data_IF_256256982321
#
_entry.id   IF_256256982321
#
_cell.length_a   1.000
_cell.length_b   1.000
_cell.length_c   1.000
_cell.angle_alpha   90.00
_cell.angle_beta   90.00
_cell.angle_gamma   90.00
#
_symmetry.space_group_name_H-M   'P 1'
#
loop_
_entity.id
_entity.type
_entity.pdbx_description
1 polymer ?
#
# COMPACT_ATOMS: atom_id res chain seq x y z
N UNK A 1 56.49 40.82 -4.59
CA UNK A 1 56.21 40.63 -6.30
C UNK A 1 56.03 39.33 -6.37
N UNK A 2 55.20 39.04 -6.24
CA UNK A 2 54.63 37.58 -7.22
C UNK A 2 53.85 37.57 -8.22
N UNK A 3 53.32 36.91 -9.27
CA UNK A 3 53.04 37.18 -10.28
C UNK A 3 51.74 36.49 -10.86
N UNK A 4 50.70 36.91 -10.95
CA UNK A 4 49.51 36.30 -11.44
C UNK A 4 49.00 35.09 -12.34
N UNK A 5 48.33 34.46 -11.61
CA UNK A 5 47.62 33.28 -13.09
C UNK A 5 46.03 33.82 -13.02
N UNK A 6 44.95 34.50 -13.05
CA UNK A 6 43.84 34.17 -13.12
C UNK A 6 43.06 33.51 -14.48
N UNK A 7 42.65 32.13 -14.12
CA UNK A 7 41.65 31.46 -15.31
C UNK A 7 40.11 31.85 -14.82
N UNK A 8 39.65 32.50 -15.80
CA UNK A 8 38.63 32.97 -15.91
C UNK A 8 37.96 31.85 -17.02
N UNK A 9 37.10 30.72 -16.64
CA UNK A 9 36.12 29.82 -17.80
C UNK A 9 35.03 30.46 -17.38
N UNK A 10 34.83 31.09 -18.68
CA UNK A 10 33.43 31.78 -19.38
C UNK A 10 32.36 30.42 -19.49
N UNK A 11 32.01 29.97 -19.15
CA UNK A 11 30.66 29.07 -19.44
C UNK A 11 29.66 29.71 -20.49
N UNK A 12 29.89 29.35 -21.52
CA UNK A 12 28.50 30.01 -22.43
C UNK A 12 27.17 28.49 -22.48
N UNK A 13 26.30 29.21 -21.87
CA UNK A 13 24.86 28.84 -21.78
C UNK A 13 24.15 28.63 -22.34
N UNK A 14 24.18 27.33 -23.58
CA UNK A 14 23.50 27.76 -24.46
C UNK A 14 22.55 27.14 -24.19
N UNK A 15 21.21 28.34 -24.50
CA UNK A 15 19.34 27.44 -23.75
C UNK A 15 18.84 26.90 -25.39
N UNK A 16 18.76 25.45 -24.70
CA UNK A 16 17.94 25.27 -25.60
C UNK A 16 16.00 25.78 -25.34
N UNK A 17 15.72 26.51 -26.44
CA UNK A 17 14.37 27.12 -26.59
C UNK A 17 13.85 25.17 -26.90
N UNK A 18 12.96 24.93 -25.92
CA UNK A 18 12.02 24.00 -26.34
C UNK A 18 10.77 24.77 -26.56
N UNK A 19 10.98 24.16 -27.85
CA UNK A 19 8.53 24.96 -28.75
C UNK A 19 8.04 23.73 -27.93
N UNK A 20 7.52 24.15 -26.96
CA UNK A 20 5.87 23.28 -26.68
C UNK A 20 5.08 23.73 -27.63
N UNK A 21 4.73 22.60 -28.23
CA UNK A 21 3.67 22.76 -29.12
C UNK A 21 2.19 22.82 -28.40
N UNK A 22 1.62 23.76 -28.28
CA UNK A 22 0.26 24.65 -27.55
C UNK A 22 -0.54 22.62 -28.02
N UNK A 23 -1.17 22.35 -27.33
CA UNK A 23 -2.01 21.60 -27.22
C UNK A 23 -3.52 21.99 -27.23
N UNK A 24 -4.22 21.86 -28.26
CA UNK A 24 -5.54 22.75 -28.71
C UNK A 24 -6.21 22.65 -26.85
N UNK A 25 -6.14 23.26 -26.41
CA UNK A 25 -7.05 23.69 -25.49
C UNK A 25 -8.54 23.16 -25.69
N UNK A 26 -9.22 22.83 -25.19
CA UNK A 26 -10.78 22.36 -25.60
C UNK A 26 -11.33 23.56 -24.52
N UNK A 27 -11.83 24.61 -25.11
CA UNK A 27 -12.77 25.70 -24.33
C UNK A 27 -13.51 24.57 -23.32
N UNK A 28 -13.52 23.54 -22.12
CA UNK A 28 -14.57 23.25 -21.48
C UNK A 28 -14.61 24.16 -20.96
N UNK A 29 -16.32 24.51 -20.81
CA UNK A 29 -16.59 25.44 -19.85
C UNK A 29 -16.38 24.80 -17.90
N UNK A 30 -15.53 25.97 -17.43
CA UNK A 30 -15.46 26.04 -16.08
C UNK A 30 -16.41 25.19 -15.32
N UNK A 31 -16.05 23.42 -14.74
CA UNK A 31 -17.29 23.32 -14.17
C UNK A 31 -17.75 23.77 -12.85
N UNK A 32 -19.04 23.66 -12.78
CA UNK A 32 -19.39 24.31 -11.68
C UNK A 32 -19.48 22.78 -10.37
N UNK A 33 -18.49 22.38 -9.97
CA UNK A 33 -18.45 21.87 -8.47
C UNK A 33 -19.70 21.99 -7.39
N UNK A 34 -20.30 22.77 -7.66
CA UNK A 34 -21.40 22.65 -6.57
C UNK A 34 -22.12 21.87 -7.21
N UNK A 35 -22.41 21.30 -8.54
CA UNK A 35 -23.14 20.58 -9.47
C UNK A 35 -22.20 18.69 -9.38
N UNK A 36 -21.18 18.66 -8.65
CA UNK A 36 -20.16 17.70 -9.13
C UNK A 36 -19.58 17.25 -8.48
N UNK A 37 -20.44 16.88 -7.34
CA UNK A 37 -19.76 16.53 -5.93
C UNK A 37 -19.49 17.39 -4.80
N UNK A 38 -19.22 18.44 -5.28
CA UNK A 38 -19.36 19.26 -3.87
C UNK A 38 -20.07 20.64 -3.91
N UNK A 39 -21.22 20.08 -3.36
CA UNK A 39 -22.63 21.22 -3.31
C UNK A 39 -22.59 22.04 -2.31
N UNK A 40 -21.33 21.92 -0.80
CA UNK A 40 -21.96 22.51 0.02
C UNK A 40 -20.52 24.09 -0.25
N UNK A 41 -21.02 25.27 -0.39
CA UNK A 41 -19.71 26.38 -0.05
C UNK A 41 -20.02 26.60 1.47
N UNK A 42 -18.81 26.41 1.73
CA UNK A 42 -18.47 26.50 3.42
C UNK A 42 -17.69 27.46 4.02
N UNK A 43 -17.17 28.45 3.10
CA UNK A 43 -16.15 29.50 2.92
C UNK A 43 -16.59 30.86 1.89
N UNK A 44 -16.29 31.66 1.56
CA UNK A 44 -16.44 32.62 0.59
C UNK A 44 -15.94 34.01 0.75
N UNK A 45 -15.03 34.52 -0.22
CA UNK A 45 -14.11 35.83 0.64
C UNK A 45 -14.15 36.65 -1.13
N UNK A 46 -14.50 38.00 -0.91
CA UNK A 46 -14.14 38.60 -1.70
C UNK A 46 -12.73 38.74 -1.95
N UNK A 47 -11.93 38.59 -2.87
CA UNK A 47 -10.48 38.70 -3.86
C UNK A 47 -10.27 39.94 -4.54
N UNK A 48 -9.68 41.51 -4.71
CA UNK A 48 -9.42 42.16 -5.28
C UNK A 48 -8.04 41.88 -5.70
N UNK A 49 -7.78 42.04 -7.11
CA UNK A 49 -6.42 42.13 -7.51
C UNK A 49 -4.79 42.61 -6.77
N UNK A 50 -5.15 43.63 -5.90
CA UNK A 50 -4.03 43.86 -4.83
C UNK A 50 -3.81 43.49 -3.61
N UNK A 51 -4.50 42.72 -3.56
CA UNK A 51 -5.02 42.17 -1.72
C UNK A 51 -4.72 40.64 -1.67
N UNK A 52 -3.86 40.43 -1.24
CA UNK A 52 -3.82 38.61 -0.54
C UNK A 52 -5.15 38.55 -0.16
N UNK A 53 -5.66 37.33 -0.15
CA UNK A 53 -6.78 36.88 1.02
C UNK A 53 -6.42 35.36 1.27
N UNK A 54 -7.00 35.06 2.82
CA UNK A 54 -6.52 33.95 3.50
C UNK A 54 -8.49 33.34 3.62
N UNK A 55 -8.63 31.88 3.30
CA UNK A 55 -9.75 30.91 3.77
C UNK A 55 -9.05 30.18 4.71
N UNK A 56 -10.02 30.07 5.70
CA UNK A 56 -9.36 28.75 7.18
C UNK A 56 -10.72 28.25 7.09
N UNK A 57 -10.72 26.96 7.29
CA UNK A 57 -12.02 26.17 7.51
C UNK A 57 -11.36 25.03 7.69
N UNK A 58 -11.69 24.26 9.29
CA UNK A 58 -11.30 23.37 10.06
C UNK A 58 -9.76 23.45 9.88
N UNK A 59 -9.00 22.63 9.68
CA UNK A 59 -7.59 22.13 9.20
C UNK A 59 -6.93 22.49 7.82
N UNK A 60 -7.90 22.84 7.08
CA UNK A 60 -7.79 23.37 5.85
C UNK A 60 -7.18 24.87 5.88
N UNK A 61 -6.18 25.48 5.17
CA UNK A 61 -6.13 26.71 4.89
C UNK A 61 -5.44 26.93 3.39
N UNK A 62 -6.28 28.32 2.61
CA UNK A 62 -6.16 28.48 1.53
C UNK A 62 -5.40 29.81 1.37
N UNK A 63 -4.33 30.28 0.72
CA UNK A 63 -3.67 31.52 1.19
C UNK A 63 -3.32 31.98 -0.09
N UNK A 64 -4.30 33.27 -0.95
CA UNK A 64 -4.34 33.69 -1.99
C UNK A 64 -3.46 34.60 -1.92
N UNK A 65 -2.31 34.68 -2.87
CA UNK A 65 -1.11 35.76 -3.07
C UNK A 65 -1.96 36.85 -3.70
N UNK A 66 -1.44 37.99 -3.34
CA UNK A 66 -2.11 38.92 -3.94
C UNK A 66 -1.62 39.61 -5.57
N UNK A 67 -2.60 39.39 -6.46
CA UNK A 67 -2.13 39.78 -7.80
C UNK A 67 -2.15 37.98 -8.46
N UNK A 68 -3.28 37.39 -7.74
CA UNK A 68 -3.56 35.96 -8.57
C UNK A 68 -4.75 36.20 -9.26
N UNK A 69 -5.77 37.45 -9.40
CA UNK A 69 -6.89 37.65 -10.49
C UNK A 69 -6.20 39.07 -11.00
N UNK A 70 -6.81 39.51 -11.98
CA UNK A 70 -6.70 40.39 -12.72
C UNK A 70 -7.92 41.16 -12.44
N UNK A 71 -8.85 40.64 -11.92
CA UNK A 71 -10.01 41.64 -11.54
C UNK A 71 -10.87 41.05 -10.60
N UNK A 72 -11.76 41.72 -9.66
CA UNK A 72 -12.53 41.25 -8.27
C UNK A 72 -12.69 39.56 -8.57
N UNK A 73 -12.82 38.92 -7.62
CA UNK A 73 -14.18 37.93 -7.77
C UNK A 73 -14.05 37.40 -6.29
N UNK A 74 -15.19 36.83 -6.41
CA UNK A 74 -15.75 36.18 -5.54
C UNK A 74 -15.04 34.64 -5.65
N UNK A 75 -14.44 33.89 -4.61
CA UNK A 75 -13.50 32.82 -4.20
C UNK A 75 -14.16 32.12 -2.99
N UNK A 76 -14.63 30.84 -4.25
CA UNK A 76 -15.38 29.75 -2.83
C UNK A 76 -14.67 28.66 -2.68
N UNK A 77 -14.50 28.14 -1.23
CA UNK A 77 -14.35 26.64 -0.69
C UNK A 77 -15.12 25.94 -0.53
N UNK A 78 -15.19 24.50 -1.24
CA UNK A 78 -16.63 23.92 -1.54
C UNK A 78 -16.12 22.73 -0.64
N UNK A 79 -16.71 21.86 -0.19
CA UNK A 79 -16.77 20.62 0.26
C UNK A 79 -17.93 19.34 0.02
N UNK A 80 -17.51 18.37 -0.25
CA UNK A 80 -18.64 17.02 -0.66
C UNK A 80 -18.69 16.45 0.23
N UNK A 81 -19.68 15.75 0.31
CA UNK A 81 -19.66 14.67 1.61
C UNK A 81 -18.68 13.36 1.12
N UNK A 82 -17.76 13.37 2.19
CA UNK A 82 -16.56 12.20 1.87
C UNK A 82 -16.77 11.19 1.30
N UNK A 83 -18.14 10.80 1.52
CA UNK A 83 -18.02 9.24 1.67
C UNK A 83 -18.83 9.21 0.05
N UNK A 84 -19.58 10.10 -0.78
CA UNK A 84 -19.79 10.35 -1.66
C UNK A 84 -19.01 10.60 -2.76
N UNK A 85 -18.09 11.33 -2.64
CA UNK A 85 -16.51 11.20 -3.61
C UNK A 85 -15.90 10.02 -3.21
N UNK A 86 -15.53 9.24 -1.93
CA UNK A 86 -15.16 7.81 -2.11
C UNK A 86 -15.39 6.95 -2.77
N UNK A 87 -16.81 6.80 -3.13
CA UNK A 87 -17.25 5.93 -3.76
C UNK A 87 -16.56 5.19 -5.07
N UNK A 88 -15.81 5.96 -5.88
CA UNK A 88 -14.90 6.43 -6.83
C UNK A 88 -13.47 6.41 -6.76
N UNK A 89 -12.99 5.84 -5.22
CA UNK A 89 -11.66 6.02 -4.57
C UNK A 89 -10.86 5.01 -5.16
N UNK A 90 -9.32 4.82 -5.36
CA UNK A 90 -8.48 3.88 -5.40
C UNK A 90 -8.83 3.06 -4.85
N UNK A 91 -8.91 1.47 -5.30
CA UNK A 91 -8.88 0.55 -4.40
C UNK A 91 -8.07 0.30 -3.28
N UNK A 92 -8.35 0.01 -2.34
CA UNK A 92 -6.72 0.15 -0.98
C UNK A 92 -6.72 1.20 -0.62
N UNK A 93 -7.63 2.64 -1.00
CA UNK A 93 -7.41 3.82 -0.76
C UNK A 93 -8.90 4.06 0.69
N UNK A 94 -8.19 4.95 1.54
CA UNK A 94 -9.88 5.81 2.25
C UNK A 94 -9.39 7.38 1.87
N UNK A 95 -10.23 8.25 1.59
CA UNK A 95 -10.33 9.93 0.95
C UNK A 95 -10.91 10.34 2.54
N UNK A 96 -10.02 11.02 3.05
CA UNK A 96 -10.44 11.44 4.75
C UNK A 96 -10.44 12.74 4.41
N UNK A 97 -10.34 13.68 3.71
CA UNK A 97 -10.62 15.43 3.23
C UNK A 97 -10.53 15.38 1.63
N UNK A 98 -11.63 15.93 1.37
CA UNK A 98 -12.14 16.37 -0.24
C UNK A 98 -12.20 17.86 -0.27
N UNK A 99 -12.35 18.83 -1.08
CA UNK A 99 -12.87 20.02 -1.49
C UNK A 99 -12.35 20.83 -3.27
N UNK A 100 -12.68 21.49 -3.61
CA UNK A 100 -13.07 22.11 -4.49
C UNK A 100 -13.17 23.82 -4.44
N UNK A 101 -13.08 24.51 -5.32
CA UNK A 101 -13.03 26.11 -5.83
C UNK A 101 -14.32 26.30 -6.78
N UNK A 102 -15.03 27.05 -6.41
CA UNK A 102 -15.97 27.91 -7.33
C UNK A 102 -15.53 29.75 -7.02
N UNK A 103 -15.37 29.70 -8.19
CA UNK A 103 -14.27 31.58 -8.54
C UNK A 103 -15.36 31.92 -9.13
N UNK A 104 -16.06 32.96 -9.34
CA UNK A 104 -17.19 33.83 -9.71
C UNK A 104 -16.55 35.15 -10.21
N UNK A 105 -16.30 35.89 -11.38
CA UNK A 105 -16.73 37.38 -11.44
C UNK A 105 -17.70 37.67 -11.24
N UNK A 106 -17.80 38.43 -9.84
CA UNK A 106 -19.44 39.42 -9.65
C UNK A 106 -19.94 39.89 -10.82
N UNK A 107 -19.24 40.68 -11.86
CA UNK A 107 -19.63 41.85 -12.87
C UNK A 107 -20.52 40.52 -13.74
N UNK A 108 -19.84 39.49 -14.20
CA UNK A 108 -20.10 39.33 -15.42
C UNK A 108 -21.12 37.65 -14.97
N UNK A 109 -21.23 37.41 -13.42
CA UNK A 109 -21.68 35.84 -12.83
C UNK A 109 -20.41 35.01 -14.00
N UNK A 110 -19.39 35.06 -14.39
CA UNK A 110 -18.94 33.61 -15.10
C UNK A 110 -17.86 33.32 -13.91
N UNK A 111 -16.97 32.15 -14.20
CA UNK A 111 -16.48 30.97 -13.83
C UNK A 111 -15.20 31.36 -14.13
N UNK A 112 -14.19 32.20 -12.79
CA UNK A 112 -12.60 31.92 -13.61
C UNK A 112 -12.34 31.23 -13.13
N UNK A 113 -11.48 30.30 -13.83
CA UNK A 113 -10.77 29.31 -13.68
C UNK A 113 -9.28 29.12 -14.25
N UNK A 114 -8.91 30.13 -13.96
CA UNK A 114 -7.13 29.99 -14.59
C UNK A 114 -6.39 31.33 -13.58
N UNK A 115 -6.36 31.11 -12.79
CA UNK A 115 -4.87 32.21 -11.74
C UNK A 115 -3.81 32.61 -12.58
N UNK A 116 -3.27 34.03 -12.21
CA UNK A 116 -2.16 34.49 -12.27
C UNK A 116 -0.74 34.03 -11.89
N UNK A 117 -1.26 33.62 -10.23
CA UNK A 117 -0.52 33.09 -9.52
C UNK A 117 -0.79 31.47 -8.73
N UNK A 118 0.08 31.26 -8.73
CA UNK A 118 -1.27 30.04 -7.65
C UNK A 118 -1.39 29.83 -6.12
N UNK A 119 -2.65 29.32 -6.12
CA UNK A 119 -3.35 29.40 -4.90
C UNK A 119 -2.38 28.57 -3.60
N UNK A 120 -1.92 28.62 -2.77
CA UNK A 120 -1.73 27.73 -1.67
C UNK A 120 -2.70 26.90 -1.10
N UNK A 121 -2.95 25.64 -0.97
CA UNK A 121 -3.40 25.02 0.11
C UNK A 121 -2.30 24.11 0.84
N UNK A 122 -3.50 24.25 2.22
CA UNK A 122 -2.53 23.62 3.36
C UNK A 122 -3.23 22.89 3.87
N UNK A 123 -3.49 22.04 4.42
CA UNK A 123 -4.07 20.76 5.51
C UNK A 123 -3.06 20.20 6.34
N UNK A 124 -3.46 20.74 7.75
CA UNK A 124 -2.75 20.45 8.71
C UNK A 124 -3.85 19.37 9.62
N UNK A 125 -3.43 17.68 9.65
CA UNK A 125 -4.44 16.81 10.06
C UNK A 125 -3.72 15.34 10.13
N UNK A 126 -3.75 14.81 11.45
CA UNK A 126 -3.04 13.67 12.29
C UNK A 126 -3.10 12.27 10.94
N UNK A 127 -3.87 12.50 10.19
CA UNK A 127 -4.09 11.36 9.37
C UNK A 127 -3.41 11.60 8.20
N UNK A 128 -2.69 12.52 7.84
CA UNK A 128 -1.58 13.31 7.15
C UNK A 128 -0.52 12.39 6.65
N UNK A 129 0.66 11.78 6.10
CA UNK A 129 1.64 11.03 7.21
C UNK A 129 2.35 10.93 5.56
N UNK A 130 3.15 10.50 5.71
CA UNK A 130 4.36 10.04 4.50
C UNK A 130 3.87 9.39 3.23
N UNK A 131 2.53 8.24 3.03
CA UNK A 131 1.56 7.34 2.63
C UNK A 131 0.81 8.18 1.62
N UNK A 132 0.44 9.50 2.47
CA UNK A 132 -0.85 10.24 2.02
C UNK A 132 -0.93 10.41 -0.07
N UNK A 133 -1.83 10.48 -0.18
CA UNK A 133 -1.60 11.06 -1.65
C UNK A 133 -2.59 12.16 -1.76
N UNK A 134 -2.28 12.94 -2.88
CA UNK A 134 -2.97 14.26 -3.41
C UNK A 134 -3.64 13.38 -4.70
N UNK A 135 -4.99 13.85 -4.66
CA UNK A 135 -5.41 13.12 -6.41
C UNK A 135 -6.29 14.19 -6.94
N UNK A 136 -6.54 14.94 -8.19
CA UNK A 136 -7.36 15.66 -9.02
C UNK A 136 -8.88 14.93 -9.05
N UNK A 137 -10.05 15.37 -8.88
CA UNK A 137 -11.30 14.54 -9.18
C UNK A 137 -11.63 15.73 -10.30
N UNK A 138 -12.45 14.56 -11.25
CA UNK A 138 -13.12 15.32 -12.30
C UNK A 138 -14.24 15.96 -12.10
N UNK A 139 -15.19 16.36 -12.74
CA UNK A 139 -16.52 16.55 -12.64
C UNK A 139 -16.99 15.18 -12.64
N UNK A 140 -16.99 14.11 -13.19
CA UNK A 140 -17.50 12.92 -12.88
C UNK A 140 -16.89 11.94 -11.82
N UNK A 141 -16.55 12.57 -11.02
CA UNK A 141 -15.84 12.37 -9.38
C UNK A 141 -14.69 11.46 -9.59
N UNK A 142 -13.95 10.97 -11.13
CA UNK A 142 -12.86 10.00 -11.29
C UNK A 142 -11.48 10.58 -10.37
N UNK A 143 -10.90 9.43 -10.02
CA UNK A 143 -9.79 10.38 -9.60
C UNK A 143 -8.36 10.06 -10.10
N UNK A 144 -7.83 11.00 -10.47
CA UNK A 144 -6.26 11.04 -10.76
C UNK A 144 -5.18 11.27 -10.17
N UNK A 145 -4.24 10.38 -9.70
CA UNK A 145 -3.02 10.99 -8.80
C UNK A 145 -2.62 12.77 -9.38
N UNK A 146 -2.15 13.47 -8.95
CA UNK A 146 -2.05 14.63 -9.00
C UNK A 146 -0.72 14.72 -9.47
N UNK A 147 -0.49 14.87 -10.65
CA UNK A 147 1.23 14.98 -11.31
C UNK A 147 2.00 15.73 -10.64
N UNK A 148 1.88 16.44 -10.38
CA UNK A 148 2.59 17.41 -9.02
C UNK A 148 2.62 16.73 -7.79
N UNK A 149 3.19 16.32 -7.16
CA UNK A 149 3.39 15.66 -5.63
C UNK A 149 3.15 17.03 -5.04
N UNK A 150 2.19 16.69 -4.00
CA UNK A 150 2.10 17.62 -2.49
C UNK A 150 3.54 17.49 -1.92
N UNK A 151 3.74 18.47 -1.40
CA UNK A 151 4.38 18.61 -0.20
C UNK A 151 4.26 18.12 1.75
N UNK A 152 4.48 17.29 1.71
CA UNK A 152 3.90 16.61 3.27
C UNK A 152 5.18 16.39 4.39
N UNK A 153 5.01 17.28 5.22
CA UNK A 153 6.11 17.91 6.42
C UNK A 153 5.43 17.48 8.14
N UNK A 154 5.66 16.77 8.71
CA UNK A 154 5.05 15.88 9.44
C UNK A 154 3.73 15.70 9.10
N UNK A 155 2.45 16.76 10.24
CA UNK A 155 1.23 16.10 9.96
C UNK A 155 0.11 17.12 8.45
N UNK A 156 1.53 18.04 8.01
CA UNK A 156 0.93 18.86 7.17
C UNK A 156 0.91 18.89 5.93
N UNK A 157 0.16 18.36 4.55
CA UNK A 157 0.28 18.92 3.27
C UNK A 157 -0.10 19.98 3.01
N UNK A 158 0.80 20.40 1.72
CA UNK A 158 0.84 21.35 1.62
C UNK A 158 0.58 21.36 -0.67
N UNK A 159 0.05 22.58 -1.29
CA UNK A 159 0.33 21.70 -2.33
C UNK A 159 -0.10 23.28 -3.29
N UNK A 160 0.50 23.94 -4.33
CA UNK A 160 0.13 24.67 -5.11
C UNK A 160 -0.87 24.55 -6.13
N UNK A 161 -1.88 25.70 -6.32
CA UNK A 161 -3.06 25.70 -7.10
C UNK A 161 -3.11 26.66 -7.95
N UNK A 162 -2.67 25.90 -9.73
CA UNK A 162 -2.90 26.95 -10.37
C UNK A 162 -4.42 27.24 -11.45
N UNK A 163 -5.23 26.41 -11.03
CA UNK A 163 -6.26 26.44 -11.91
C UNK A 163 -7.75 25.62 -11.31
N UNK A 164 -8.76 26.05 -10.88
CA UNK A 164 -9.71 25.14 -10.51
C UNK A 164 -10.36 25.17 -11.64
N UNK A 165 -10.05 23.76 -12.21
CA UNK A 165 -10.48 23.05 -13.35
C UNK A 165 -10.63 21.37 -12.82
N UNK A 166 -10.56 20.77 -11.45
CA UNK A 166 -11.07 19.59 -10.74
C UNK A 166 -11.38 20.35 -9.21
N UNK A 167 -11.66 19.04 -8.90
CA UNK A 167 -11.78 18.92 -7.38
C UNK A 167 -10.32 17.94 -6.70
N UNK A 168 -10.18 17.82 -5.11
CA UNK A 168 -9.19 17.67 -4.77
C UNK A 168 -9.63 16.12 -3.80
N UNK A 169 -8.77 15.41 -3.55
CA UNK A 169 -8.89 14.62 -2.60
C UNK A 169 -7.50 14.11 -2.10
N UNK A 170 -7.55 13.99 -0.56
CA UNK A 170 -6.29 13.60 0.37
C UNK A 170 -6.94 12.32 0.83
N UNK A 171 -6.52 11.19 0.15
CA UNK A 171 -6.57 9.99 0.65
C UNK A 171 -4.98 9.22 1.34
N UNK A 172 -5.20 8.54 2.04
CA UNK A 172 -4.49 7.56 2.08
C UNK A 172 -4.68 6.40 1.89
N UNK A 173 -3.69 5.23 1.71
CA UNK A 173 -3.12 3.76 1.53
C UNK A 173 -4.66 3.23 2.95
N UNK A 174 -5.53 2.52 2.72
CA UNK A 174 -6.09 1.44 3.62
C UNK A 174 -5.29 0.66 3.60
N UNK A 175 -4.49 0.81 5.25
CA UNK A 175 -3.95 -0.52 5.88
C UNK A 175 -5.09 -1.51 6.26
N UNK A 176 -5.32 -2.72 5.63
CA UNK A 176 -5.68 -4.18 5.51
C UNK A 176 -5.36 -4.42 7.24
N UNK A 177 -6.77 -4.81 8.22
CA UNK A 177 -6.04 -5.63 9.37
C UNK A 177 -5.91 -7.13 8.98
N UNK A 178 -5.02 -7.60 8.60
CA UNK A 178 -4.83 -8.84 8.07
C UNK A 178 -5.12 -9.90 9.10
N UNK A 179 -5.39 -9.75 10.67
CA UNK A 179 -5.84 -10.72 11.54
C UNK A 179 -7.88 -10.91 11.36
N UNK A 180 -8.31 -10.18 10.15
CA UNK A 180 -9.55 -10.60 9.89
C UNK A 180 -9.84 -10.81 8.32
N UNK A 181 -8.75 -10.87 7.89
CA UNK A 181 -8.14 -11.52 6.38
C UNK A 181 -7.93 -12.60 5.73
N UNK A 182 -8.06 -13.88 7.05
CA UNK A 182 -7.01 -15.33 6.53
C UNK A 182 -5.67 -15.16 7.53
N UNK A 183 -5.54 -13.95 8.28
CA UNK A 183 -4.16 -14.77 9.37
C UNK A 183 -4.25 -14.20 10.66
N UNK A 184 -5.53 -14.58 10.75
CA UNK A 184 -5.82 -14.16 12.51
C UNK A 184 -4.89 -14.77 13.83
N UNK A 185 -3.62 -15.33 13.96
CA UNK A 185 -2.96 -15.65 14.86
C UNK A 185 -1.73 -14.52 14.44
N UNK A 186 -1.75 -14.11 15.75
CA UNK A 186 -0.34 -13.35 16.33
C UNK A 186 0.86 -14.46 16.97
N UNK A 187 1.85 -14.80 15.44
CA UNK A 187 3.09 -15.49 16.11
C UNK A 187 4.18 -15.15 17.16
N UNK A 188 4.28 -13.79 16.47
CA UNK A 188 5.57 -13.27 17.10
C UNK A 188 5.32 -11.36 17.03
N UNK A 189 5.61 -10.92 18.19
CA UNK A 189 5.58 -9.03 18.53
C UNK A 189 6.89 -8.59 19.28
N UNK A 190 7.18 -7.85 17.82
CA UNK A 190 8.13 -7.10 18.57
C UNK A 190 8.12 -5.35 18.60
N UNK A 191 8.78 -4.58 19.19
CA UNK A 191 8.21 -3.31 19.69
C UNK A 191 9.48 -2.57 18.67
N UNK A 192 9.08 -1.64 17.72
CA UNK A 192 10.30 -0.85 17.05
C UNK A 192 10.52 -0.13 17.54
N UNK A 193 11.85 0.88 17.50
CA UNK A 193 12.57 1.63 18.06
C UNK A 193 12.82 2.38 16.71
N UNK A 194 12.58 3.85 16.36
CA UNK A 194 13.24 4.46 15.52
C UNK A 194 14.56 4.37 15.48
N UNK A 195 15.86 4.13 14.32
CA UNK A 195 17.25 4.17 14.09
C UNK A 195 17.54 3.24 15.08
N UNK A 196 16.93 2.04 15.46
CA UNK A 196 17.82 0.96 15.82
C UNK A 196 16.99 -0.09 14.83
N UNK A 197 17.94 -1.10 14.37
CA UNK A 197 17.65 -2.35 13.38
C UNK A 197 16.78 -3.14 14.45
N UNK A 198 16.32 -4.24 14.05
CA UNK A 198 15.68 -5.13 15.32
C UNK A 198 15.00 -6.32 14.02
N UNK A 199 14.51 -7.68 14.95
CA UNK A 199 14.08 -8.44 14.36
C UNK A 199 12.98 -9.36 14.69
N UNK A 200 11.88 -10.25 14.02
CA UNK A 200 11.03 -10.85 14.56
C UNK A 200 10.87 -12.37 14.30
N UNK A 201 10.60 -13.71 14.67
CA UNK A 201 10.87 -14.22 14.38
C UNK A 201 10.10 -15.63 14.75
N UNK A 202 9.16 -15.85 14.13
CA UNK A 202 8.44 -17.46 14.41
C UNK A 202 8.21 -18.29 13.36
N UNK A 203 8.49 -19.29 13.63
CA UNK A 203 7.64 -20.67 12.57
C UNK A 203 8.40 -20.96 11.40
N UNK A 204 9.68 -20.95 11.33
CA UNK A 204 10.52 -20.62 10.59
C UNK A 204 10.64 -19.60 9.69
N UNK A 205 10.34 -18.77 9.91
CA UNK A 205 9.98 -16.85 9.31
C UNK A 205 10.69 -15.99 10.10
N UNK A 206 12.14 -15.18 9.68
CA UNK A 206 12.16 -14.09 10.23
C UNK A 206 12.19 -13.15 9.49
N UNK A 207 11.67 -11.61 9.89
CA UNK A 207 11.53 -10.90 10.02
C UNK A 207 12.81 -9.54 10.37
N UNK A 208 14.01 -9.13 9.30
CA UNK A 208 15.00 -8.17 9.74
C UNK A 208 14.25 -6.71 9.27
N UNK A 209 14.05 -6.06 10.76
CA UNK A 209 13.70 -4.38 10.31
C UNK A 209 15.10 -3.79 10.57
N UNK A 210 15.15 -3.04 9.20
CA UNK A 210 16.00 -2.25 9.50
C UNK A 210 15.79 -0.89 10.45
N UNK A 211 16.55 0.08 10.85
CA UNK A 211 16.66 1.22 12.08
C UNK A 211 16.03 2.34 10.98
N UNK A 212 15.70 2.24 9.76
CA UNK A 212 15.40 3.32 9.23
C UNK A 212 13.92 3.14 8.45
N UNK A 213 13.19 2.11 8.90
CA UNK A 213 12.11 1.47 8.48
C UNK A 213 11.18 1.99 9.14
N UNK A 214 11.17 2.92 10.21
CA UNK A 214 9.96 3.56 10.78
C UNK A 214 10.89 4.98 11.30
N UNK A 215 10.06 6.12 11.34
CA UNK A 215 10.41 7.23 12.02
C UNK A 215 9.74 7.69 13.16
N UNK A 216 8.86 7.14 13.54
CA UNK A 216 8.25 6.77 15.17
C UNK A 216 8.09 5.62 15.76
N UNK A 217 7.83 5.06 16.61
CA UNK A 217 7.83 3.57 17.43
C UNK A 217 6.62 2.92 16.96
N UNK A 218 6.84 1.81 16.26
CA UNK A 218 5.82 0.86 15.82
C UNK A 218 5.38 -0.11 17.37
N UNK A 219 4.65 -0.88 16.93
CA UNK A 219 4.35 -2.60 17.49
C UNK A 219 4.11 -3.12 16.20
N UNK A 220 5.60 -4.47 15.70
CA UNK A 220 5.35 -4.89 14.95
C UNK A 220 4.90 -6.23 15.30
N UNK A 221 4.05 -6.73 14.20
CA UNK A 221 2.89 -8.10 15.03
C UNK A 221 3.26 -8.78 13.55
N UNK A 222 3.90 -10.19 13.68
CA UNK A 222 3.77 -11.21 12.62
C UNK A 222 2.69 -12.04 12.58
N UNK A 223 1.86 -12.10 11.66
CA UNK A 223 0.85 -13.16 11.67
C UNK A 223 0.69 -13.89 10.55
N UNK A 224 -0.01 -15.61 11.25
CA UNK A 224 -0.17 -16.38 10.20
C UNK A 224 -1.45 -17.15 10.26
N UNK A 225 -1.70 -17.34 8.86
CA UNK A 225 -3.05 -18.22 9.01
C UNK A 225 -3.16 -19.62 9.01
N UNK A 226 -4.40 -20.38 9.31
CA UNK A 226 -4.53 -22.27 9.20
C UNK A 226 -3.85 -21.93 7.32
N UNK A 227 -2.63 -22.20 6.97
CA UNK A 227 -2.18 -22.75 6.18
C UNK A 227 -3.14 -23.51 4.78
N UNK A 228 -3.76 -24.32 5.19
CA UNK A 228 -4.57 -25.10 4.79
C UNK A 228 -6.37 -24.44 3.85
N UNK A 229 -6.53 -23.43 5.07
CA UNK A 229 -7.16 -22.61 4.12
C UNK A 229 -7.05 -21.21 2.75
N UNK A 230 -5.85 -21.48 2.18
CA UNK A 230 -5.20 -20.60 1.02
C UNK A 230 -5.09 -22.17 0.02
N UNK A 231 -5.71 -23.05 0.32
CA UNK A 231 -5.36 -24.23 -0.60
C UNK A 231 -6.56 -24.50 -1.98
N UNK A 232 -7.76 -23.77 -1.60
CA UNK A 232 -9.05 -23.51 -2.48
C UNK A 232 -8.40 -22.66 -3.84
N UNK A 233 -7.52 -21.60 -2.89
CA UNK A 233 -7.71 -20.65 -4.48
C UNK A 233 -6.22 -20.38 -4.75
N UNK A 234 -5.18 -21.88 -4.32
CA UNK A 234 -4.10 -21.85 -4.76
C UNK A 234 -3.43 -22.24 -6.32
N UNK A 235 -2.80 -21.93 -7.10
CA UNK A 235 -2.41 -21.86 -8.51
C UNK A 235 -2.25 -23.56 -8.79
N UNK A 236 -2.86 -24.02 -10.11
CA UNK A 236 -3.11 -25.37 -10.37
C UNK A 236 -1.57 -25.86 -10.31
N UNK A 237 -1.53 -26.70 -9.99
CA UNK A 237 0.03 -27.64 -9.23
C UNK A 237 0.90 -27.27 -8.20
N UNK A 238 0.24 -26.58 -7.54
CA UNK A 238 1.08 -25.69 -6.40
C UNK A 238 -0.02 -26.02 -5.26
N UNK A 239 1.16 -26.09 -4.38
CA UNK A 239 -0.30 -25.82 -2.90
C UNK A 239 0.96 -25.24 -2.07
N UNK A 240 0.27 -24.54 -1.09
CA UNK A 240 0.72 -23.90 -0.10
C UNK A 240 1.62 -24.73 1.08
N UNK A 241 2.67 -24.26 1.39
CA UNK A 241 3.45 -24.52 2.48
C UNK A 241 3.82 -24.46 3.69
N UNK A 242 3.63 -21.99 3.55
CA UNK A 242 3.49 -21.60 4.85
C UNK A 242 3.23 -20.27 4.08
N UNK A 243 2.60 -19.52 5.40
CA UNK A 243 1.77 -18.00 5.15
C UNK A 243 2.17 -17.08 6.13
N UNK A 244 2.06 -16.07 5.91
CA UNK A 244 1.93 -14.99 6.59
C UNK A 244 1.58 -13.87 6.55
N UNK A 245 1.70 -12.61 7.57
CA UNK A 245 0.95 -10.99 7.02
C UNK A 245 2.07 -10.35 8.10
N UNK A 246 2.01 -9.22 7.84
CA UNK A 246 2.09 -8.10 9.32
C UNK A 246 1.14 -7.12 9.24
N UNK A 247 0.83 -6.89 10.96
CA UNK A 247 0.37 -5.86 11.51
C UNK A 247 1.05 -5.08 12.18
N UNK A 248 0.91 -3.97 11.81
CA UNK A 248 1.99 -2.66 12.78
C UNK A 248 0.86 -1.75 12.51
N UNK A 249 1.34 -1.33 13.76
CA UNK A 249 0.32 -0.31 14.84
C UNK A 249 1.09 1.00 15.46
N UNK A 250 0.71 1.64 15.22
CA UNK A 250 1.37 3.02 16.26
C UNK A 250 0.63 3.20 17.35
N UNK A 251 1.76 2.97 18.75
CA UNK A 251 0.85 2.50 19.86
C UNK A 251 0.34 3.97 20.25
N UNK A 252 0.69 4.86 19.77
CA UNK A 252 0.04 6.14 20.29
C UNK A 252 -1.86 6.54 20.30
N UNK A 253 -1.89 6.22 18.51
CA UNK A 253 -2.82 6.37 17.82
C UNK A 253 -3.80 5.19 17.70
N UNK A 254 -3.09 3.84 17.77
CA UNK A 254 -3.80 2.72 17.07
C UNK A 254 -3.70 2.37 15.93
N UNK A 255 -3.75 4.03 15.08
CA UNK A 255 -3.64 3.17 13.75
C UNK A 255 -3.24 2.38 13.39
N UNK A 256 -2.79 1.26 12.34
CA UNK A 256 -2.35 0.99 11.36
C UNK A 256 -1.43 1.26 10.49
N UNK A 257 -0.02 0.99 10.35
CA UNK A 257 1.12 1.44 9.58
C UNK A 257 1.26 0.85 8.51
N UNK A 258 1.21 1.22 6.85
CA UNK A 258 1.10 0.11 5.87
C UNK A 258 2.36 0.15 5.04
N UNK A 259 3.44 1.57 5.08
CA UNK A 259 4.38 1.75 4.25
C UNK A 259 5.58 1.74 5.36
N UNK A 260 7.11 0.90 4.80
CA UNK A 260 7.98 1.01 5.83
C UNK A 260 9.21 2.39 4.35
N UNK A 261 9.93 3.69 5.66
CA UNK A 261 10.73 4.39 5.15
C UNK A 261 11.91 3.13 4.11
N UNK A 262 12.34 2.15 5.18
CA UNK A 262 13.42 0.90 4.28
C UNK A 262 12.33 -0.04 4.01
N UNK A 263 12.72 -0.99 3.31
CA UNK A 263 12.23 -2.84 3.16
C UNK A 263 12.53 -3.28 4.08
N UNK A 264 11.55 -4.32 5.07
CA UNK A 264 12.06 -5.05 5.96
C UNK A 264 12.72 -6.53 4.94
N UNK A 265 13.55 -7.22 5.15
CA UNK A 265 13.92 -8.58 4.96
C UNK A 265 13.15 -9.38 5.04
N UNK A 266 12.31 -10.43 4.80
CA UNK A 266 11.57 -11.67 5.47
C UNK A 266 12.16 -12.59 4.98
N UNK A 267 12.61 -13.49 5.99
CA UNK A 267 13.56 -14.83 5.43
C UNK A 267 12.81 -15.80 5.86
N UNK A 268 12.05 -16.73 4.90
CA UNK A 268 11.61 -18.33 4.86
C UNK A 268 12.14 -19.62 5.27
N UNK A 269 12.32 -19.87 6.09
CA UNK A 269 12.75 -21.66 5.98
C UNK A 269 12.01 -22.45 6.03
N UNK A 270 11.63 -23.54 5.14
CA UNK A 270 10.89 -24.36 5.35
C UNK A 270 11.27 -25.46 4.45
N UNK A 271 11.39 -26.80 4.55
CA UNK A 271 11.72 -28.12 4.10
C UNK A 271 10.75 -28.25 2.70
N UNK A 272 10.07 -27.50 2.27
CA UNK A 272 9.37 -27.36 1.32
C UNK A 272 9.39 -26.70 0.25
N UNK A 273 10.01 -25.44 0.45
CA UNK A 273 10.93 -24.99 -0.53
C UNK A 273 11.93 -25.46 -1.25
N UNK A 274 11.66 -24.69 -2.27
CA UNK A 274 12.55 -25.04 -3.31
C UNK A 274 12.82 -24.26 -4.76
N UNK A 275 13.83 -24.54 -5.56
CA UNK A 275 13.57 -23.64 -6.77
C UNK A 275 12.84 -23.58 -7.34
N UNK A 276 11.26 -24.32 -7.30
CA UNK A 276 10.25 -24.10 -8.12
C UNK A 276 9.00 -23.26 -7.49
N UNK A 277 9.88 -23.25 -5.74
CA UNK A 277 8.37 -22.05 -5.21
C UNK A 277 8.11 -21.12 -5.73
N UNK A 278 6.79 -20.82 -5.08
CA UNK A 278 6.63 -19.06 -5.65
C UNK A 278 5.93 -18.49 -4.89
N UNK A 279 6.21 -17.23 -4.47
CA UNK A 279 5.69 -16.21 -3.49
C UNK A 279 4.62 -15.23 -4.24
N UNK A 280 3.27 -15.13 -3.19
CA UNK A 280 2.44 -14.78 -3.71
C UNK A 280 1.78 -13.81 -2.37
N UNK A 281 1.33 -12.76 -3.31
CA UNK A 281 0.91 -11.64 -2.90
C UNK A 281 -1.19 -12.11 -2.49
N UNK A 282 -1.37 -12.26 -1.14
CA UNK A 282 -2.96 -12.61 -0.94
C UNK A 282 -3.58 -10.88 -1.02
N UNK A 283 -4.42 -10.54 -1.61
CA UNK A 283 -5.41 -9.43 -1.11
C UNK A 283 -6.21 -9.46 0.27
N UNK A 284 -6.79 -8.47 0.88
CA UNK A 284 -7.44 -8.40 1.29
C UNK A 284 -9.12 -9.51 1.43
N UNK A 285 -9.44 -9.62 -0.01
CA UNK A 285 -10.42 -10.55 -0.47
C UNK A 285 -10.02 -12.24 0.01
N UNK A 286 -8.66 -12.58 0.00
CA UNK A 286 -7.80 -13.88 -0.15
C UNK A 286 -7.24 -14.51 -1.23
N UNK A 287 -7.38 -13.11 -2.53
CA UNK A 287 -7.16 -13.56 -3.88
C UNK A 287 -5.67 -13.42 -3.99
N UNK A 288 -5.08 -14.77 -5.04
CA UNK A 288 -3.99 -14.68 -4.97
C UNK A 288 -3.20 -13.56 -5.92
N UNK A 289 -2.36 -13.03 -6.30
CA UNK A 289 -1.67 -12.19 -6.90
C UNK A 289 -0.48 -12.31 -6.62
N UNK A 290 0.75 -12.51 -8.61
CA UNK A 290 1.82 -12.87 -8.52
C UNK A 290 2.34 -11.24 -8.46
N UNK A 291 3.14 -11.87 -7.23
CA UNK A 291 4.71 -10.54 -6.67
C UNK A 291 5.43 -10.04 -7.59
N UNK A 292 5.53 -9.06 -7.95
CA UNK A 292 6.28 -8.09 -8.54
C UNK A 292 7.54 -8.48 -9.05
N UNK A 293 7.95 -8.66 -7.78
CA UNK A 293 9.39 -8.70 -7.55
C UNK A 293 9.93 -10.46 -7.02
N UNK A 294 10.49 -10.98 -7.84
CA UNK A 294 10.55 -12.52 -7.64
C UNK A 294 11.41 -12.47 -6.33
N UNK A 295 11.25 -13.33 -5.32
CA UNK A 295 12.46 -13.57 -3.96
C UNK A 295 13.61 -14.67 -4.18
N UNK A 296 14.38 -14.34 -3.37
CA UNK A 296 15.75 -15.35 -3.94
C UNK A 296 15.41 -16.52 -2.90
N UNK A 297 15.90 -17.62 -3.41
CA UNK A 297 15.91 -18.80 -2.85
C UNK A 297 17.21 -19.26 -2.61
N UNK A 298 17.36 -20.09 -2.00
CA UNK A 298 18.50 -20.37 -1.40
C UNK A 298 18.56 -21.64 -0.71
N UNK A 299 18.87 -23.30 -1.52
CA UNK A 299 18.36 -24.70 -0.50
C UNK A 299 16.68 -24.49 -0.19
N UNK A 300 16.59 -24.36 1.13
CA UNK A 300 15.27 -24.35 1.93
C UNK A 300 15.06 -22.56 2.50
N UNK A 301 15.47 -22.03 1.88
CA UNK A 301 15.26 -20.53 2.32
C UNK A 301 14.94 -19.67 1.27
N UNK A 302 13.59 -18.98 1.30
CA UNK A 302 13.62 -17.77 0.88
C UNK A 302 13.07 -16.25 1.18
N UNK A 303 14.02 -15.83 0.47
CA UNK A 303 14.20 -13.93 1.27
C UNK A 303 13.53 -13.41 0.07
N UNK A 304 13.05 -12.29 0.36
CA UNK A 304 12.29 -11.40 0.11
C UNK A 304 12.17 -9.68 0.73
N UNK A 305 12.42 -8.97 -0.05
CA UNK A 305 12.45 -7.33 0.93
C UNK A 305 11.19 -6.90 0.62
N UNK A 306 10.14 -6.27 1.48
CA UNK A 306 8.74 -6.02 1.64
C UNK A 306 8.72 -4.25 2.21
N UNK A 307 8.18 -3.92 1.30
CA UNK A 307 8.43 -2.22 1.08
C UNK A 307 7.25 -2.19 2.46
N UNK A 308 6.02 -2.87 2.14
CA UNK A 308 4.91 -2.48 2.90
C UNK A 308 4.03 -3.54 3.50
N UNK A 309 2.84 -3.66 4.61
CA UNK A 309 2.27 -4.25 5.28
C UNK A 309 0.92 -4.12 4.74
N UNK A 310 0.70 -3.93 3.11
CA UNK A 310 -0.58 -3.78 2.94
C UNK A 310 -1.26 -5.24 1.96
N UNK A 311 -0.62 -6.30 1.94
CA UNK A 311 -0.83 -7.59 1.66
C UNK A 311 -0.49 -8.79 2.68
N UNK A 312 -1.23 -9.79 2.34
CA UNK A 312 -0.93 -10.77 2.82
C UNK A 312 0.57 -11.55 2.34
N UNK A 313 1.23 -12.61 2.27
CA UNK A 313 1.79 -13.47 1.42
C UNK A 313 1.55 -15.24 1.99
N UNK A 314 1.56 -15.75 0.45
CA UNK A 314 1.76 -17.45 0.52
C UNK A 314 3.05 -17.74 0.00
N UNK A 315 3.71 -18.73 -0.07
CA UNK A 315 4.29 -18.97 -0.74
C UNK A 315 3.86 -20.92 -0.68
N UNK A 316 3.86 -20.84 -1.84
CA UNK A 316 3.82 -22.24 -2.43
C UNK A 316 5.02 -22.81 -3.29
N UNK A 317 4.86 -24.53 -3.34
CA UNK A 317 5.60 -25.22 -3.83
C UNK A 317 5.03 -26.26 -4.67
N UNK A 318 5.58 -26.83 -6.16
CA UNK A 318 4.82 -27.92 -6.56
C UNK A 318 4.36 -28.73 -5.68
N UNK A 319 3.53 -29.21 -5.56
CA UNK A 319 2.45 -30.50 -4.86
C UNK A 319 3.40 -31.64 -5.17
N UNK A 320 4.13 -31.98 -4.22
CA UNK A 320 4.82 -33.46 -4.46
C UNK A 320 3.95 -34.70 -4.67
N UNK A 321 3.91 -34.81 -5.30
CA UNK A 321 3.47 -36.09 -6.15
C UNK A 321 3.51 -37.51 -5.58
N UNK A 322 3.04 -37.76 -4.64
CA UNK A 322 3.80 -38.65 -3.99
C UNK A 322 3.07 -39.60 -5.39
N UNK A 323 4.48 -40.24 -5.89
CA UNK A 323 4.20 -40.87 -6.56
C UNK A 323 4.01 -42.62 -5.98
N UNK A 324 2.58 -42.66 -5.58
CA UNK A 324 2.17 -44.13 -5.63
C UNK A 324 2.37 -44.88 -6.43
N UNK A 325 3.45 -45.42 -6.62
CA UNK A 325 3.99 -46.76 -7.32
C UNK A 325 3.15 -47.31 -6.47
N UNK A 326 2.16 -47.89 -8.02
CA UNK A 326 1.01 -49.34 -7.76
C UNK A 326 2.45 -49.75 -7.18
N UNK A 327 2.56 -51.16 -6.15
CA UNK A 327 2.79 -52.00 -5.58
C UNK A 327 2.46 -53.29 -6.80
N UNK A 328 2.69 -53.53 -7.94
CA UNK A 328 2.47 -54.38 -8.73
C UNK A 328 3.04 -55.75 -8.08
N UNK A 329 2.16 -56.13 -7.88
CA UNK A 329 2.32 -57.48 -6.70
C UNK A 329 3.16 -57.99 -7.87
N UNK A 330 4.20 -58.99 -7.42
CA UNK A 330 4.61 -59.87 -7.76
C UNK A 330 3.59 -61.16 -8.02
N UNK A 331 2.96 -61.94 -9.34
CA UNK A 331 2.11 -63.16 -9.18
C UNK A 331 2.82 -64.22 -8.78
N UNK A 332 2.52 -64.26 -7.37
CA UNK A 332 2.40 -65.54 -7.02
C UNK A 332 1.57 -66.73 -7.99
N UNK A 333 2.42 -66.86 -9.22
CA UNK A 333 1.84 -68.22 -9.63
C UNK A 333 1.97 -69.37 -8.23
N UNK A 334 0.44 -70.01 -8.95
CA UNK A 334 0.76 -71.29 -7.58
C UNK A 334 1.22 -72.40 -7.44
N UNK A 335 2.79 -72.66 -7.17
CA UNK A 335 3.35 -73.93 -7.30
C UNK A 335 1.97 -75.21 -6.63
N UNK A 336 1.18 -75.28 -7.17
CA UNK A 336 0.75 -77.33 -6.91
C UNK A 336 1.43 -78.08 -7.39
N UNK A 337 2.26 -78.90 -6.61
CA UNK A 337 2.44 -80.06 -6.19
C UNK A 337 3.47 -80.92 -5.75
N UNK A 338 3.39 -81.00 -4.36
CA UNK A 338 4.44 -82.32 -4.19
C UNK A 338 5.37 -81.65 -2.87
N UNK A 339 4.55 -82.67 -1.77
CA UNK A 339 5.56 -83.06 -0.58
C UNK A 339 5.52 -82.48 0.95
N UNK A 340 4.54 -82.82 1.83
CA UNK A 340 4.71 -83.09 3.02
C UNK A 340 5.85 -82.31 3.40
N UNK A 341 5.36 -81.47 4.95
CA UNK A 341 5.56 -81.38 6.01
C UNK A 341 4.85 -80.72 6.79
N UNK A 342 3.78 -80.99 7.58
CA UNK A 342 3.09 -80.77 8.72
C UNK A 342 4.02 -81.07 9.85
N UNK A 343 4.40 -80.07 10.66
CA UNK A 343 5.04 -80.16 12.18
C UNK A 343 4.43 -78.70 12.94
N UNK A 344 3.23 -78.89 13.56
CA UNK A 344 2.58 -78.28 14.74
C UNK A 344 3.87 -77.29 15.56
N UNK A 345 4.34 -76.29 15.87
CA UNK A 345 4.24 -75.58 17.18
C UNK A 345 3.42 -73.91 16.88
N UNK A 346 2.85 -73.36 17.55
CA UNK A 346 2.55 -73.36 19.38
C UNK A 346 2.29 -72.46 19.63
N UNK A 347 1.23 -71.88 20.00
CA UNK A 347 0.97 -70.56 20.84
C UNK A 347 1.06 -69.46 21.12
N UNK A 348 0.30 -68.60 21.04
CA UNK A 348 -0.63 -67.67 21.96
C UNK A 348 -0.28 -67.69 23.26
N UNK A 349 -0.02 -66.23 23.95
CA UNK A 349 -0.65 -65.83 24.81
C UNK A 349 -1.08 -64.23 24.99
N UNK A 350 -2.04 -63.44 24.75
CA UNK A 350 -2.17 -62.11 25.05
C UNK A 350 -2.93 -61.91 26.18
N UNK A 351 -2.88 -61.29 27.60
CA UNK A 351 -3.69 -60.41 28.50
C UNK A 351 -3.59 -61.16 29.70
N UNK A 352 -3.28 -60.50 30.81
CA UNK A 352 -4.42 -60.02 31.91
C UNK A 352 -4.25 -60.69 33.04
N UNK A 353 -4.00 -59.92 34.11
CA UNK A 353 -4.44 -59.45 35.85
C UNK A 353 -4.32 -60.95 36.77
N UNK A 354 -3.71 -60.78 37.74
CA UNK A 354 -3.80 -59.48 38.84
C UNK A 354 -3.74 -60.04 40.35
N UNK A 355 -3.52 -59.68 41.09
CA UNK A 355 -3.40 -59.21 42.34
C UNK A 355 -3.23 -60.79 43.83
N UNK A 356 -2.73 -60.73 44.57
CA UNK A 356 -2.62 -60.87 45.95
C UNK A 356 -2.97 -62.24 46.28
N UNK A 357 -1.81 -62.65 47.11
CA UNK A 357 -1.71 -62.68 48.84
C UNK A 357 -0.31 -62.96 48.86
#
# INVERSE_FOLDING_TARGET
>A
MRYHYRWALTAATAGAFLTMTAGTSFAATAPDFTQDGFPTVVQTVTVTPTQAATITYGDMTITIPAGTFSDTVQFSLLEGPVAQIAANQPAGMETFADFAFKVVDPTTNTLVTTFNKPVMFSLTNPSVNADTQYYDISPTGQYSLNPIPATISGDTLTHAIKAAVVGWAIADPTVPDFTQHGFPTVLATTNVTPGQATSVSADGITVNIPGDAFTTPVTFELLQGPVGSFSAMAPSGQAPVTDFAFKVVDPQTGALVGKFNAPVVAEITNSQINANSKYWDITPTGSYAANPIAPTISGDTLSHPIAAAAVGWVITSPAVVQATSPVTGLPLAPIVGGGAALTLVGLYFMTRKGVTH
#
